data_IF_980063050473
#
_entry.id   IF_980063050473
#
_cell.length_a   1.000
_cell.length_b   1.000
_cell.length_c   1.000
_cell.angle_alpha   90.00
_cell.angle_beta   90.00
_cell.angle_gamma   90.00
#
_symmetry.space_group_name_H-M   'P 1'
#
loop_
_entity.id
_entity.type
_entity.pdbx_description
1 polymer ?
#
# COMPACT_ATOMS: atom_id res chain seq x y z
N UNK A 1 -4.74 -10.88 -38.97
CA UNK A 1 -5.07 -11.11 -37.46
C UNK A 1 -4.46 -10.46 -36.31
N UNK A 2 -3.49 -9.35 -35.59
CA UNK A 2 -2.51 -9.44 -34.78
C UNK A 2 -3.71 -9.60 -33.14
N UNK A 3 -3.25 -10.92 -32.41
CA UNK A 3 -3.84 -10.66 -31.48
C UNK A 3 -3.34 -9.37 -30.90
N UNK A 4 -3.98 -8.68 -30.45
CA UNK A 4 -3.67 -7.51 -28.91
C UNK A 4 -3.30 -8.15 -27.78
N UNK A 5 -2.11 -8.33 -27.56
CA UNK A 5 -2.32 -8.75 -25.92
C UNK A 5 -2.80 -8.02 -25.14
N UNK A 6 -3.70 -7.38 -24.41
CA UNK A 6 -4.58 -7.07 -23.07
C UNK A 6 -3.41 -5.95 -22.64
N UNK A 7 -2.99 -5.07 -23.02
CA UNK A 7 -1.96 -3.77 -22.20
C UNK A 7 -1.78 -3.79 -21.06
N UNK A 8 -1.12 -4.72 -20.25
CA UNK A 8 -1.24 -4.24 -18.83
C UNK A 8 -0.70 -3.08 -18.24
N UNK A 9 -1.78 -2.21 -17.60
CA UNK A 9 -1.47 -1.14 -17.17
C UNK A 9 -0.58 -1.33 -16.07
N UNK A 10 0.35 -0.88 -15.74
CA UNK A 10 1.41 -1.23 -14.43
C UNK A 10 0.58 -0.41 -13.04
N UNK A 11 0.32 -0.91 -12.11
CA UNK A 11 -0.18 -0.45 -10.86
C UNK A 11 -0.12 0.97 -10.29
N UNK A 12 0.66 0.97 -10.31
CA UNK A 12 1.54 2.68 -9.69
C UNK A 12 0.96 4.11 -10.85
N UNK A 13 0.56 3.51 -11.99
CA UNK A 13 -0.31 4.28 -13.05
C UNK A 13 -1.13 5.01 -12.64
N UNK A 14 -1.40 6.24 -12.28
CA UNK A 14 -3.10 7.24 -12.48
C UNK A 14 -3.32 7.30 -13.89
N UNK A 15 -4.14 6.94 -14.33
CA UNK A 15 -5.10 7.60 -15.69
C UNK A 15 -6.05 8.90 -15.13
N UNK A 16 -6.24 9.29 -16.81
CA UNK A 16 -7.48 10.08 -16.53
C UNK A 16 -8.69 9.52 -16.85
N UNK A 17 -9.79 10.21 -16.28
CA UNK A 17 -10.69 9.54 -16.28
C UNK A 17 -11.28 8.69 -17.74
N UNK A 18 -11.02 9.69 -18.72
CA UNK A 18 -11.55 9.18 -19.91
C UNK A 18 -10.87 7.58 -20.21
N UNK A 19 -9.23 8.05 -20.02
CA UNK A 19 -8.27 6.40 -20.01
C UNK A 19 -8.85 5.03 -19.45
N UNK A 20 -9.16 5.52 -18.24
CA UNK A 20 -9.89 4.89 -17.19
C UNK A 20 -11.29 4.12 -17.39
N UNK A 21 -12.10 4.74 -18.19
CA UNK A 21 -13.08 4.08 -18.72
C UNK A 21 -12.95 3.18 -20.20
N UNK A 22 -11.72 3.73 -20.86
CA UNK A 22 -11.42 2.86 -22.26
C UNK A 22 -10.77 1.77 -21.54
N UNK A 23 -9.98 1.59 -20.71
CA UNK A 23 -9.66 0.52 -20.05
C UNK A 23 -10.78 -0.48 -19.31
N UNK A 24 -11.65 0.31 -18.59
CA UNK A 24 -12.60 -0.95 -18.33
C UNK A 24 -13.29 -1.41 -19.61
N UNK A 25 -13.47 -0.82 -20.98
CA UNK A 25 -13.92 -1.77 -21.70
C UNK A 25 -13.10 -2.35 -22.32
N UNK A 26 -12.01 -2.27 -22.39
CA UNK A 26 -10.82 -3.18 -22.76
C UNK A 26 -10.72 -4.13 -22.09
N UNK A 27 -10.94 -3.94 -20.41
CA UNK A 27 -10.72 -4.84 -19.59
C UNK A 27 -12.39 -6.45 -19.82
N UNK A 28 -13.15 -5.65 -20.28
CA UNK A 28 -14.47 -6.40 -20.56
C UNK A 28 -14.58 -7.04 -21.79
N UNK A 29 -13.41 -6.82 -22.92
CA UNK A 29 -13.48 -7.44 -24.56
C UNK A 29 -12.27 -8.38 -23.86
N UNK A 30 -11.12 -8.01 -23.23
CA UNK A 30 -10.14 -9.07 -22.65
C UNK A 30 -10.36 -10.24 -21.81
N UNK A 31 -11.61 -9.74 -21.06
CA UNK A 31 -11.85 -11.00 -19.93
C UNK A 31 -13.03 -11.96 -20.61
N UNK A 32 -12.45 -12.62 -21.22
CA UNK A 32 -13.48 -13.83 -21.75
C UNK A 32 -13.26 -15.25 -20.16
N UNK A 33 -13.37 -14.72 -19.03
CA UNK A 33 -13.54 -15.06 -17.98
C UNK A 33 -14.20 -16.65 -17.83
N UNK A 34 -13.75 -17.69 -17.60
CA UNK A 34 -14.43 -18.91 -17.19
C UNK A 34 -14.92 -18.55 -15.79
N UNK A 35 -16.06 -18.32 -15.57
CA UNK A 35 -17.07 -18.21 -14.61
C UNK A 35 -17.09 -19.37 -13.73
N UNK A 36 -15.45 -19.64 -12.93
CA UNK A 36 -16.09 -20.61 -12.00
C UNK A 36 -16.64 -19.65 -10.49
N UNK A 37 -17.87 -19.97 -10.36
CA UNK A 37 -18.68 -19.36 -9.55
C UNK A 37 -18.52 -20.04 -8.27
N UNK A 38 -17.44 -19.81 -7.26
CA UNK A 38 -16.80 -20.14 -5.64
C UNK A 38 -17.42 -19.05 -4.67
N UNK A 39 -17.75 -19.85 -3.97
CA UNK A 39 -18.10 -19.52 -2.72
C UNK A 39 -17.46 -18.48 -2.05
N UNK A 40 -17.34 -17.25 -2.32
CA UNK A 40 -16.54 -16.13 -1.46
C UNK A 40 -17.00 -15.80 -0.02
N UNK A 41 -16.63 -17.09 1.22
CA UNK A 41 -17.15 -16.66 2.14
C UNK A 41 -15.66 -16.38 3.04
N UNK A 42 -15.44 -14.48 3.42
CA UNK A 42 -14.72 -14.27 4.40
C UNK A 42 -13.49 -14.04 3.22
N UNK A 43 -13.75 -12.91 2.68
CA UNK A 43 -12.37 -12.15 1.93
C UNK A 43 -10.93 -12.27 1.84
N UNK A 44 -10.67 -12.65 3.35
CA UNK A 44 -9.57 -13.19 3.18
C UNK A 44 -8.48 -12.42 3.98
N UNK A 45 -9.25 -11.72 5.00
CA UNK A 45 -8.65 -10.07 5.76
C UNK A 45 -8.13 -10.26 6.91
N UNK A 46 -7.84 -11.26 7.57
CA UNK A 46 -6.94 -11.64 8.26
C UNK A 46 -5.68 -11.28 8.57
N UNK A 47 -4.83 -11.37 7.00
CA UNK A 47 -3.66 -10.91 6.85
C UNK A 47 -3.22 -9.55 6.84
N UNK A 48 -4.46 -8.83 6.23
CA UNK A 48 -4.53 -7.28 6.50
C UNK A 48 -5.05 -6.30 7.59
N UNK A 49 -5.69 -7.60 8.73
CA UNK A 49 -5.81 -7.29 10.15
C UNK A 49 -4.32 -7.11 10.94
N UNK A 50 -3.91 -8.26 10.65
CA UNK A 50 -2.69 -8.28 11.06
C UNK A 50 -1.64 -7.21 10.84
N UNK A 51 -1.82 -6.87 9.46
CA UNK A 51 -0.58 -5.78 9.18
C UNK A 51 -0.95 -4.23 9.51
N UNK A 52 -2.26 -3.74 9.89
CA UNK A 52 -2.63 -2.72 9.83
C UNK A 52 -2.78 -3.03 11.53
N UNK A 53 -3.04 -3.76 12.37
CA UNK A 53 -2.66 -4.20 13.56
C UNK A 53 -1.00 -3.82 14.44
N UNK A 54 0.15 -4.24 13.39
CA UNK A 54 0.90 -4.36 13.45
C UNK A 54 1.94 -2.98 13.32
N UNK A 55 1.56 -2.05 12.12
CA UNK A 55 1.64 -0.67 12.38
C UNK A 55 1.13 -0.07 13.42
N UNK A 56 -0.10 -0.04 13.63
CA UNK A 56 -0.45 0.73 15.42
C UNK A 56 0.53 0.37 16.32
N UNK A 57 0.45 -1.18 16.78
CA UNK A 57 1.55 -1.01 17.42
C UNK A 57 2.73 -0.67 17.79
N UNK A 58 3.40 -0.43 16.10
CA UNK A 58 4.66 0.07 16.22
C UNK A 58 4.52 1.62 16.81
N UNK A 59 3.57 2.33 15.87
CA UNK A 59 3.35 3.94 16.05
C UNK A 59 3.05 3.89 18.19
N UNK A 60 2.26 3.32 18.30
CA UNK A 60 2.16 3.54 19.81
C UNK A 60 2.97 3.18 20.58
N UNK A 61 3.81 2.03 20.32
CA UNK A 61 4.92 2.23 21.14
C UNK A 61 5.93 3.38 20.75
N UNK A 62 6.15 3.97 20.06
CA UNK A 62 6.67 4.99 19.92
C UNK A 62 6.31 6.57 20.18
N UNK A 63 4.95 6.39 20.47
CA UNK A 63 4.37 7.45 21.00
C UNK A 63 4.78 7.59 22.70
N UNK A 64 4.63 6.44 22.84
CA UNK A 64 4.62 6.33 24.37
C UNK A 64 6.42 6.11 24.97
N UNK A 65 7.19 6.14 23.86
CA UNK A 65 8.49 6.20 24.06
C UNK A 65 9.08 7.97 24.36
N UNK A 66 7.79 8.99 23.50
CA UNK A 66 8.20 10.11 23.60
C UNK A 66 8.76 10.53 22.36
N UNK A 67 8.83 9.41 21.37
CA UNK A 67 9.50 9.71 20.14
C UNK A 67 8.72 10.62 19.05
N UNK A 68 8.91 11.42 18.11
CA UNK A 68 8.10 11.78 17.10
C UNK A 68 7.93 10.55 16.30
N UNK A 69 6.72 10.92 15.43
CA UNK A 69 6.44 9.81 14.79
C UNK A 69 6.34 10.19 13.07
N UNK A 70 6.74 9.41 12.43
CA UNK A 70 6.66 9.89 11.29
C UNK A 70 5.01 10.33 10.86
N UNK A 71 4.08 11.12 9.87
CA UNK A 71 3.39 10.75 9.07
C UNK A 71 2.46 9.72 8.81
N UNK A 72 2.80 8.71 8.66
CA UNK A 72 2.08 7.49 7.90
C UNK A 72 1.93 6.79 9.20
N UNK A 73 3.18 7.19 10.51
CA UNK A 73 2.84 6.33 11.59
C UNK A 73 1.86 6.30 12.69
N UNK A 74 1.75 8.34 12.74
CA UNK A 74 0.80 9.30 12.92
C UNK A 74 -1.10 8.27 12.34
N UNK A 75 -0.77 8.62 11.23
CA UNK A 75 -2.13 8.48 11.06
C UNK A 75 -2.70 6.84 10.90
N UNK A 76 -2.02 5.92 11.13
CA UNK A 76 -2.39 4.64 11.22
C UNK A 76 -2.38 4.57 12.98
N UNK A 77 -1.51 5.18 13.93
CA UNK A 77 -2.10 5.30 15.18
C UNK A 77 -3.77 6.34 15.41
N UNK A 78 -4.27 7.04 14.82
CA UNK A 78 -5.36 7.99 14.87
C UNK A 78 -6.65 7.15 14.34
N UNK A 79 -6.10 6.53 13.13
CA UNK A 79 -7.23 5.84 12.60
C UNK A 79 -7.36 4.23 12.34
N UNK A 80 -6.59 3.67 13.70
CA UNK A 80 -6.76 1.90 14.06
C UNK A 80 -8.00 1.88 13.77
N UNK A 81 -8.87 2.27 14.71
CA UNK A 81 -10.64 1.76 14.96
C UNK A 81 -11.36 2.09 13.90
N UNK A 82 -11.07 2.73 12.73
CA UNK A 82 -11.67 3.15 11.38
C UNK A 82 -11.32 1.84 10.56
N UNK A 83 -10.45 1.14 10.57
CA UNK A 83 -9.82 -0.14 9.89
C UNK A 83 -10.31 -1.17 10.57
N UNK A 84 -9.92 -1.89 11.18
CA UNK A 84 -10.49 -2.50 12.24
C UNK A 84 -11.85 -2.42 12.07
N UNK A 85 -12.85 -1.72 12.78
CA UNK A 85 -14.23 -1.74 12.55
C UNK A 85 -14.87 -1.98 11.22
N UNK A 86 -14.28 -1.53 9.85
CA UNK A 86 -14.88 -2.03 8.68
C UNK A 86 -14.48 -3.33 8.62
N UNK A 87 -13.12 -4.10 8.84
CA UNK A 87 -12.56 -5.19 8.68
C UNK A 87 -13.60 -6.28 9.28
N UNK A 88 -14.05 -5.91 10.86
CA UNK A 88 -14.68 -6.66 11.59
C UNK A 88 -16.28 -6.48 10.67
N UNK A 89 -16.92 -5.96 10.23
CA UNK A 89 -18.16 -5.70 9.53
C UNK A 89 -18.13 -6.70 8.27
N UNK A 90 -16.89 -6.55 7.59
CA UNK A 90 -17.31 -7.52 6.45
C UNK A 90 -16.61 -8.71 7.13
N UNK A 91 -16.30 -9.64 7.96
CA UNK A 91 -16.19 -10.70 8.33
C UNK A 91 -17.09 -11.16 9.20
N UNK A 92 -18.36 -10.16 9.81
CA UNK A 92 -19.24 -10.14 10.20
C UNK A 92 -20.72 -10.37 9.21
N UNK A 93 -20.48 -10.40 7.98
CA UNK A 93 -21.11 -10.06 7.08
C UNK A 93 -21.61 -11.55 6.51
N UNK A 94 -22.51 -12.36 7.19
CA UNK A 94 -22.84 -13.59 6.76
C UNK A 94 -23.73 -13.84 5.67
N UNK A 95 -23.60 -12.99 4.35
CA UNK A 95 -23.73 -12.77 3.06
C UNK A 95 -22.73 -13.53 2.25
N UNK A 96 -23.28 -15.08 1.73
CA UNK A 96 -22.48 -15.75 0.62
C UNK A 96 -22.90 -15.20 -0.58
N UNK A 97 -21.09 -14.40 -1.11
CA UNK A 97 -21.31 -14.24 -2.19
C UNK A 97 -20.94 -15.59 -3.53
N UNK A 98 -21.76 -16.00 -4.63
CA UNK A 98 -21.31 -16.52 -5.30
C UNK A 98 -20.58 -15.93 -6.39
N UNK A 99 -19.13 -15.81 -6.50
CA UNK A 99 -19.11 -14.30 -7.46
C UNK A 99 -18.48 -15.31 -8.61
N UNK A 100 -18.26 -14.54 -9.98
CA UNK A 100 -17.32 -15.36 -10.99
C UNK A 100 -15.89 -14.64 -10.47
N UNK A 101 -14.77 -16.01 -10.74
CA UNK A 101 -13.98 -15.53 -10.69
C UNK A 101 -12.77 -15.58 -11.98
N UNK A 102 -12.01 -14.42 -12.10
CA UNK A 102 -11.11 -14.33 -13.17
C UNK A 102 -10.17 -15.93 -13.18
N UNK A 103 -10.11 -16.63 -14.61
CA UNK A 103 -8.95 -17.95 -14.62
C UNK A 103 -7.88 -17.64 -15.31
N UNK A 104 -7.13 -16.21 -15.38
CA UNK A 104 -6.01 -16.37 -16.18
C UNK A 104 -5.15 -15.18 -15.66
N UNK A 105 -4.24 -14.63 -15.93
CA UNK A 105 -3.85 -13.62 -16.29
C UNK A 105 -3.02 -12.67 -14.29
N UNK A 106 -2.96 -11.44 -14.40
CA UNK A 106 -2.29 -11.33 -13.31
C UNK A 106 -3.63 -11.03 -11.97
N UNK A 107 -4.66 -11.20 -12.19
CA UNK A 107 -5.96 -11.47 -11.40
C UNK A 107 -6.72 -12.88 -11.21
N UNK A 108 -5.89 -13.83 -11.38
CA UNK A 108 -5.88 -14.81 -11.46
C UNK A 108 -6.58 -16.00 -9.96
N UNK A 109 -7.79 -16.04 -9.89
CA UNK A 109 -8.54 -16.72 -9.16
C UNK A 109 -9.47 -15.48 -7.93
N UNK A 110 -8.97 -14.65 -8.07
CA UNK A 110 -9.69 -12.84 -7.98
C UNK A 110 -11.41 -12.89 -8.44
N UNK A 111 -12.46 -12.46 -7.74
CA UNK A 111 -13.90 -12.40 -8.07
C UNK A 111 -13.02 -11.11 -8.91
N UNK A 112 -14.30 -10.86 -10.21
CA UNK A 112 -14.63 -9.92 -11.31
C UNK A 112 -14.67 -8.91 -10.68
N UNK A 113 -15.48 -8.71 -9.50
CA UNK A 113 -15.70 -7.15 -8.98
C UNK A 113 -14.94 -7.03 -8.28
N UNK A 114 -13.76 -7.75 -7.60
CA UNK A 114 -13.00 -7.46 -6.89
C UNK A 114 -11.85 -6.80 -7.78
N UNK A 115 -11.64 -7.32 -8.74
CA UNK A 115 -10.53 -6.85 -9.72
C UNK A 115 -10.98 -5.74 -10.41
N UNK A 116 -12.44 -5.39 -10.32
CA UNK A 116 -12.84 -3.80 -11.33
C UNK A 116 -12.51 -3.10 -10.09
N UNK A 117 -13.32 -3.01 -9.01
CA UNK A 117 -12.69 -2.45 -7.98
C UNK A 117 -11.30 -1.51 -7.67
N UNK A 118 -10.50 -3.23 -7.38
CA UNK A 118 -8.75 -2.45 -7.54
C UNK A 118 -9.01 -2.01 -8.25
N UNK A 119 -8.64 -2.26 -9.62
CA UNK A 119 -8.31 -1.19 -11.08
C UNK A 119 -8.80 -0.12 -10.89
N UNK A 120 -10.27 0.44 -10.42
CA UNK A 120 -10.60 1.76 -10.23
C UNK A 120 -10.05 2.54 -9.06
N UNK A 121 -9.98 1.83 -8.34
CA UNK A 121 -9.15 2.45 -7.24
C UNK A 121 -8.38 3.51 -7.49
N UNK A 122 -6.85 2.15 -7.68
CA UNK A 122 -5.48 2.13 -8.10
C UNK A 122 -5.38 3.37 -9.15
N UNK A 123 -6.02 3.23 -10.16
CA UNK A 123 -5.76 4.09 -11.30
C UNK A 123 -6.68 5.55 -11.07
N UNK A 124 -7.46 5.31 -10.50
CA UNK A 124 -7.92 6.93 -9.92
C UNK A 124 -7.26 7.80 -8.84
N UNK A 125 -6.33 7.45 -8.67
CA UNK A 125 -5.49 7.71 -7.17
C UNK A 125 -6.48 7.69 -6.11
N UNK A 126 -7.27 6.73 -5.84
CA UNK A 126 -8.27 6.58 -4.66
C UNK A 126 -9.32 7.85 -4.43
N UNK A 127 -9.52 8.22 -5.81
CA UNK A 127 -10.08 9.78 -5.65
C UNK A 127 -11.54 9.16 -6.64
N UNK A 128 -12.26 9.17 -5.75
CA UNK A 128 -13.77 8.70 -6.60
C UNK A 128 -14.87 9.11 -6.05
N UNK A 129 -15.88 9.50 -6.80
CA UNK A 129 -17.67 9.55 -6.54
C UNK A 129 -18.18 8.75 -7.06
N UNK A 130 -19.46 8.34 -6.35
CA UNK A 130 -20.02 7.69 -6.58
C UNK A 130 -21.08 7.58 -8.44
N UNK A 131 -20.64 8.95 -8.83
CA UNK A 131 -21.68 8.81 -10.22
C UNK A 131 -20.29 7.99 -11.43
N UNK A 132 -19.16 8.56 -10.81
CA UNK A 132 -17.76 7.63 -11.52
C UNK A 132 -18.22 6.33 -11.09
N UNK A 133 -17.96 5.57 -10.13
CA UNK A 133 -18.12 4.96 -9.66
C UNK A 133 -19.18 3.87 -11.02
N UNK A 134 -20.10 4.46 -11.07
CA UNK A 134 -21.53 4.14 -12.13
C UNK A 134 -20.87 3.94 -13.26
N UNK A 135 -20.77 4.99 -14.14
CA UNK A 135 -20.02 5.66 -15.45
C UNK A 135 -18.73 4.26 -15.51
N UNK A 136 -18.14 4.41 -14.67
CA UNK A 136 -17.01 3.18 -14.99
C UNK A 136 -17.77 1.85 -15.37
N UNK A 137 -18.34 1.41 -13.92
CA UNK A 137 -19.40 -0.21 -14.73
C UNK A 137 -19.97 -0.25 -15.67
N UNK A 138 -20.78 0.94 -15.61
CA UNK A 138 -21.23 1.31 -17.27
C UNK A 138 -20.45 0.95 -18.90
N UNK A 139 -19.30 1.65 -18.25
CA UNK A 139 -18.19 1.37 -19.52
C UNK A 139 -17.83 0.19 -19.16
N UNK A 140 -17.82 -0.71 -18.66
CA UNK A 140 -17.47 -1.94 -18.10
C UNK A 140 -18.36 -3.05 -18.90
N UNK A 141 -19.50 -2.50 -18.63
CA UNK A 141 -21.02 -3.78 -18.94
C UNK A 141 -21.28 -3.32 -20.49
N UNK A 142 -20.89 -2.36 -21.21
CA UNK A 142 -21.14 -1.71 -22.76
C UNK A 142 -20.86 -3.49 -23.30
N UNK A 143 -19.81 -4.17 -22.99
CA UNK A 143 -19.27 -5.65 -23.30
C UNK A 143 -19.72 -6.95 -23.00
N UNK A 144 -19.27 -6.71 -21.26
CA UNK A 144 -19.95 -8.09 -20.51
C UNK A 144 -20.77 -7.45 -19.54
N UNK A 145 -22.03 -7.97 -19.32
CA UNK A 145 -22.76 -7.47 -18.25
C UNK A 145 -21.82 -8.52 -16.96
N UNK A 146 -22.43 -7.64 -16.11
CA UNK A 146 -22.43 -8.00 -14.80
C UNK A 146 -23.36 -8.49 -13.79
N UNK A 147 -23.61 -9.63 -13.18
CA UNK A 147 -24.65 -10.27 -12.50
C UNK A 147 -25.03 -9.59 -11.58
N UNK A 148 -26.56 -9.59 -11.20
CA UNK A 148 -27.16 -9.08 -9.52
C UNK A 148 -26.53 -9.24 -8.73
N UNK A 149 -25.42 -10.14 -8.21
CA UNK A 149 -24.34 -10.80 -7.41
C UNK A 149 -23.37 -10.00 -7.21
N UNK A 150 -22.69 -9.58 -8.24
CA UNK A 150 -21.91 -8.83 -8.58
C UNK A 150 -21.66 -7.16 -8.09
N UNK A 151 -23.26 -7.00 -8.27
CA UNK A 151 -23.23 -5.45 -8.84
C UNK A 151 -23.48 -4.90 -7.17
N UNK A 152 -24.50 -6.45 -6.28
CA UNK A 152 -24.52 -6.04 -4.73
C UNK A 152 -23.13 -5.68 -4.09
N UNK A 153 -22.73 -7.00 -4.62
CA UNK A 153 -21.30 -7.14 -3.94
C UNK A 153 -20.37 -5.93 -4.33
N UNK A 154 -20.61 -5.24 -4.85
CA UNK A 154 -19.40 -4.22 -5.54
C UNK A 154 -19.14 -3.30 -4.66
N UNK A 155 -19.85 -2.58 -3.46
CA UNK A 155 -19.83 -2.02 -2.22
C UNK A 155 -18.65 -2.53 -1.48
N UNK A 156 -18.87 -3.63 -1.13
CA UNK A 156 -17.68 -4.57 -0.58
C UNK A 156 -16.26 -4.88 -0.85
N UNK A 157 -16.92 -5.00 -2.45
CA UNK A 157 -15.32 -5.25 -3.13
C UNK A 157 -14.37 -3.98 -3.04
N UNK A 158 -15.31 -3.02 -3.14
CA UNK A 158 -14.77 -1.45 -2.62
C UNK A 158 -13.77 -1.38 -2.05
N UNK A 159 -14.70 -1.60 -0.54
CA UNK A 159 -13.80 -1.83 0.64
C UNK A 159 -12.53 -3.06 1.30
N UNK A 160 -12.57 -3.76 0.73
CA UNK A 160 -11.80 -4.91 0.42
C UNK A 160 -10.45 -4.28 -0.50
N UNK A 161 -10.99 -3.73 -1.39
CA UNK A 161 -9.74 -3.33 -2.32
C UNK A 161 -8.95 -1.98 -1.39
N UNK A 162 -9.59 -1.04 -0.41
CA UNK A 162 -9.06 -0.33 -0.07
C UNK A 162 -8.24 -0.85 1.27
N UNK A 163 -9.10 -1.67 2.10
CA UNK A 163 -7.98 -2.28 3.08
C UNK A 163 -6.95 -3.21 2.37
N UNK A 164 -7.26 -3.70 1.41
CA UNK A 164 -5.81 -4.07 0.80
C UNK A 164 -4.53 -2.78 0.58
N UNK A 165 -4.96 -2.23 0.04
CA UNK A 165 -4.47 -0.70 0.04
C UNK A 165 -3.68 -0.53 1.40
N UNK A 166 -4.60 0.22 2.17
CA UNK A 166 -4.32 0.21 3.92
C UNK A 166 -2.83 -0.92 4.02
N UNK A 167 -3.13 -2.02 4.06
CA UNK A 167 -2.41 -3.43 4.26
C UNK A 167 -1.24 -3.00 3.67
N UNK A 168 -0.91 -2.52 2.47
CA UNK A 168 -0.01 -2.24 1.73
C UNK A 168 1.19 -0.65 2.56
N UNK A 169 0.44 -0.17 3.13
CA UNK A 169 1.12 1.50 3.58
C UNK A 169 1.21 1.17 5.22
N UNK A 170 0.20 -0.13 5.55
CA UNK A 170 1.24 -0.60 6.68
C UNK A 170 2.37 -1.00 6.92
N UNK A 171 2.40 -1.93 5.93
CA UNK A 171 3.87 -2.73 5.85
C UNK A 171 4.95 -1.51 5.78
N UNK A 172 4.87 -0.39 4.51
CA UNK A 172 5.90 0.61 4.55
C UNK A 172 6.00 1.17 5.98
N UNK A 173 5.18 1.60 6.77
CA UNK A 173 4.54 2.59 7.94
C UNK A 173 5.76 1.77 8.81
N UNK A 174 5.45 0.20 9.40
CA UNK A 174 6.53 -0.50 10.17
C UNK A 174 7.86 -0.44 9.75
N UNK A 175 8.11 -0.53 8.17
CA UNK A 175 9.34 -0.59 7.37
C UNK A 175 9.81 0.70 7.98
N UNK A 176 9.64 1.95 7.76
CA UNK A 176 10.06 3.83 7.94
C UNK A 176 10.22 3.82 9.16
N UNK A 177 9.17 3.20 10.33
CA UNK A 177 9.65 3.72 11.73
C UNK A 177 11.17 2.58 12.17
N UNK A 178 11.46 1.33 11.33
CA UNK A 178 12.30 0.52 11.55
C UNK A 178 13.38 1.31 11.29
N UNK A 179 13.42 2.07 10.04
CA UNK A 179 14.57 3.26 9.74
C UNK A 179 14.90 4.05 10.50
N UNK A 180 13.66 4.56 11.22
CA UNK A 180 14.08 5.64 12.08
C UNK A 180 14.51 5.28 13.42
N UNK A 181 14.06 4.66 14.00
CA UNK A 181 14.78 3.77 14.71
C UNK A 181 16.23 3.34 15.25
N UNK A 182 16.46 2.87 13.52
CA UNK A 182 18.25 2.37 13.24
C UNK A 182 18.57 3.87 13.20
N UNK A 183 18.33 4.40 12.62
CA UNK A 183 19.08 6.33 12.49
C UNK A 183 18.98 6.69 14.04
N UNK A 184 18.30 7.36 14.76
CA UNK A 184 18.40 7.07 15.88
C UNK A 184 19.66 6.62 16.68
N UNK A 185 19.69 4.79 17.33
CA UNK A 185 20.79 4.48 16.97
C UNK A 185 22.26 4.85 16.53
N UNK A 186 22.04 4.99 15.33
CA UNK A 186 23.13 5.31 14.39
C UNK A 186 23.53 6.61 14.83
N UNK A 187 22.90 7.56 15.32
CA UNK A 187 23.06 8.83 15.88
C UNK A 187 23.41 8.80 16.95
N UNK A 188 22.88 8.05 17.75
CA UNK A 188 23.51 8.14 19.41
C UNK A 188 24.71 7.50 19.53
N UNK A 189 25.06 6.27 18.54
CA UNK A 189 26.66 6.22 18.52
C UNK A 189 27.62 6.74 18.11
N UNK A 190 27.34 7.26 17.01
CA UNK A 190 28.12 8.08 16.61
C UNK A 190 29.14 9.43 17.23
N UNK A 191 27.62 10.04 18.52
CA UNK A 191 28.13 10.95 19.41
C UNK A 191 28.86 10.46 20.53
N UNK A 192 29.13 8.98 20.52
CA UNK A 192 30.13 8.68 21.78
C UNK A 192 31.34 8.29 21.51
N UNK A 193 31.96 8.85 22.74
CA UNK A 193 33.33 9.19 22.51
C UNK A 193 33.94 8.12 22.06
N UNK A 194 34.92 7.87 21.31
CA UNK A 194 35.78 6.87 20.99
C UNK A 194 35.24 5.58 20.26
N UNK A 195 33.82 5.69 19.25
CA UNK A 195 33.40 4.88 18.24
C UNK A 195 34.15 5.35 17.27
N UNK A 196 34.64 4.54 16.22
CA UNK A 196 35.15 4.87 15.18
C UNK A 196 34.47 4.87 14.09
N UNK A 197 33.89 6.08 12.95
CA UNK A 197 33.10 6.26 12.17
C UNK A 197 32.79 5.43 10.88
N UNK A 198 34.14 4.79 10.56
CA UNK A 198 34.28 4.19 9.77
C UNK A 198 33.70 2.94 10.14
N UNK A 199 33.94 2.20 11.15
CA UNK A 199 33.42 0.96 11.65
C UNK A 199 32.09 1.20 11.54
N UNK A 200 31.33 1.93 12.23
CA UNK A 200 29.77 2.61 12.12
C UNK A 200 29.45 2.60 11.09
N UNK A 201 29.71 2.86 9.99
CA UNK A 201 29.04 3.30 8.25
C UNK A 201 29.35 2.02 7.92
N UNK A 202 30.07 1.06 8.14
CA UNK A 202 30.51 -0.18 8.04
C UNK A 202 28.93 -1.20 8.28
N UNK A 203 29.05 -1.08 9.65
CA UNK A 203 27.71 -1.75 10.17
C UNK A 203 26.66 -1.45 9.79
N UNK A 204 26.20 0.31 9.50
CA UNK A 204 25.03 0.28 8.97
C UNK A 204 25.04 0.56 7.56
N UNK A 205 25.92 -0.39 6.51
CA UNK A 205 25.91 0.10 4.82
C UNK A 205 24.71 -0.87 4.43
N UNK A 206 24.01 -1.40 5.23
CA UNK A 206 22.88 -1.70 4.31
C UNK A 206 21.58 -1.16 4.67
N UNK A 207 21.54 -0.16 5.59
CA UNK A 207 20.81 1.51 5.90
C UNK A 207 20.74 2.37 4.85
N UNK A 208 22.32 2.36 4.70
CA UNK A 208 22.48 3.62 3.64
C UNK A 208 22.39 3.42 1.92
N UNK A 209 21.80 2.49 1.91
CA UNK A 209 20.83 2.39 0.75
C UNK A 209 19.53 3.00 0.95
N UNK A 210 18.73 3.13 2.26
CA UNK A 210 17.63 3.92 2.05
C UNK A 210 17.68 5.27 1.87
N UNK A 211 16.70 5.87 1.35
CA UNK A 211 16.48 7.35 1.59
C UNK A 211 16.16 7.77 3.04
N UNK A 212 15.01 7.48 3.43
CA UNK A 212 14.30 7.48 4.59
C UNK A 212 15.43 7.20 5.94
N UNK A 213 16.01 6.24 5.84
CA UNK A 213 17.47 6.32 6.78
C UNK A 213 18.19 7.12 6.62
N UNK A 214 18.64 7.87 5.52
CA UNK A 214 19.73 8.94 5.12
C UNK A 214 19.28 10.40 5.70
N UNK A 215 17.67 10.58 4.94
CA UNK A 215 17.32 11.69 5.57
C UNK A 215 16.79 11.87 6.85
N UNK A 216 16.78 10.75 7.79
CA UNK A 216 16.24 11.01 9.46
C UNK A 216 17.33 10.94 10.07
N UNK A 217 18.88 10.38 9.36
CA UNK A 217 19.98 10.78 10.10
C UNK A 217 19.96 12.42 10.29
N UNK A 218 20.16 12.85 8.79
CA UNK A 218 20.41 14.70 8.24
C UNK A 218 19.53 15.10 9.54
N UNK A 219 18.74 14.41 9.75
CA UNK A 219 17.36 15.64 10.66
C UNK A 219 18.11 15.66 11.60
N UNK A 220 18.57 14.29 12.31
CA UNK A 220 18.89 14.19 13.84
C UNK A 220 19.99 14.86 13.92
N UNK A 221 21.53 14.90 12.68
CA UNK A 221 21.96 15.75 12.87
C UNK A 221 22.44 17.09 13.09
N UNK A 222 21.17 17.49 12.58
CA UNK A 222 21.21 19.02 12.18
C UNK A 222 20.93 19.59 13.48
N UNK A 223 20.22 19.02 14.04
CA UNK A 223 19.62 19.29 15.75
C UNK A 223 20.49 19.25 16.43
N UNK A 224 21.85 18.72 16.37
CA UNK A 224 22.48 18.46 17.16
C UNK A 224 24.40 19.21 16.35
N UNK A 225 24.29 20.29 17.53
CA UNK A 225 25.37 21.45 17.10
C UNK A 225 26.82 20.80 17.09
N UNK A 226 26.97 19.67 17.65
CA UNK A 226 28.32 19.08 17.62
C UNK A 226 28.69 18.00 16.70
N UNK A 227 27.66 17.91 15.67
CA UNK A 227 27.51 16.50 14.28
C UNK A 227 27.99 17.39 13.52
N UNK A 228 28.93 18.44 13.30
CA UNK A 228 29.23 18.84 11.67
C UNK A 228 30.07 18.14 11.18
N UNK A 229 31.48 17.72 11.45
CA UNK A 229 31.96 16.28 11.39
C UNK A 229 31.99 15.08 10.71
N UNK A 230 30.70 14.84 11.44
CA UNK A 230 29.78 13.42 11.12
C UNK A 230 28.84 13.57 10.11
N UNK A 231 28.34 15.27 9.72
CA UNK A 231 27.30 15.68 8.79
C UNK A 231 28.63 15.22 7.51
N UNK A 232 29.67 16.03 7.44
CA UNK A 232 30.23 16.28 6.44
C UNK A 232 31.18 15.16 5.94
N UNK A 233 31.54 13.98 6.85
CA UNK A 233 31.85 12.43 6.44
C UNK A 233 30.73 12.09 5.97
N UNK A 234 29.62 11.73 6.56
CA UNK A 234 28.35 10.89 5.46
C UNK A 234 28.62 11.90 4.43
N UNK A 235 28.27 13.10 4.26
CA UNK A 235 27.85 13.65 3.24
C UNK A 235 28.84 13.38 2.07
N UNK A 236 30.16 13.24 2.14
CA UNK A 236 31.03 12.88 1.57
C UNK A 236 31.27 11.22 0.64
N UNK A 237 30.83 10.94 1.65
CA UNK A 237 30.70 9.18 1.55
C UNK A 237 29.64 8.95 1.19
N UNK A 238 28.25 9.61 0.85
CA UNK A 238 27.39 9.35 -0.34
C UNK A 238 27.46 9.92 -1.73
N UNK A 239 28.20 11.19 -1.68
CA UNK A 239 28.46 12.09 -2.92
C UNK A 239 29.43 10.80 -3.77
N UNK A 240 29.88 9.73 -3.19
CA UNK A 240 31.06 8.94 -3.84
C UNK A 240 30.43 8.25 -5.19
N UNK A 241 28.95 7.77 -4.53
CA UNK A 241 28.02 6.91 -4.99
C UNK A 241 27.24 6.86 -6.27
N UNK A 242 27.70 8.47 -6.46
CA UNK A 242 26.93 8.88 -8.13
C UNK A 242 28.31 8.71 -8.79
#
# INVERSE_FOLDING_TARGET
MQKKNGIAIPDDVTLSWQELLEYARELSLAGKVALRKVDSRHFGLGEERRRIEAAYAAARSGKHAGAELPPLAEWFYDNRFLFIEQIRQLMLDRRVYRLPHMLGGRFANMPRCLMLATVLLRHSAYRISAEQIQEFLEAFQQETGLDSGELWAFVDMLKVALLRAVSTLARQCVSILSLWRAAERFCERAGQKGVPLDALLTEYKSYLTSAVFIEHVMVLLRENPGAAEITERISARLSVRD
#
